data_IF_613533342962
#
_entry.id   IF_613533342962
#
_cell.length_a   1.000
_cell.length_b   1.000
_cell.length_c   1.000
_cell.angle_alpha   90.00
_cell.angle_beta   90.00
_cell.angle_gamma   90.00
#
_symmetry.space_group_name_H-M   'P 1'
#
loop_
_entity.id
_entity.type
_entity.pdbx_description
1 polymer ?
#
# COMPACT_ATOMS: atom_id res chain seq x y z
N UNK A 1 -3.99 24.11 5.78
CA UNK A 1 -2.44 25.24 5.84
C UNK A 1 -1.80 24.13 4.89
N UNK A 2 -1.41 24.61 3.76
CA UNK A 2 -0.21 23.96 2.74
C UNK A 2 0.70 24.12 3.35
N UNK A 3 1.82 23.17 3.08
CA UNK A 3 3.40 23.11 2.96
C UNK A 3 3.71 24.46 2.68
N UNK A 4 3.18 25.36 1.71
CA UNK A 4 3.55 26.21 1.06
C UNK A 4 3.19 27.14 1.79
N UNK A 5 2.20 27.64 2.05
CA UNK A 5 1.43 28.94 3.43
C UNK A 5 1.95 28.77 4.10
N UNK A 6 2.84 27.22 4.95
CA UNK A 6 3.48 27.10 6.16
C UNK A 6 5.06 27.83 5.93
N UNK A 7 5.96 27.71 5.09
CA UNK A 7 7.12 28.20 4.26
C UNK A 7 6.80 29.78 4.42
N UNK A 8 6.11 29.97 3.82
CA UNK A 8 5.89 31.84 3.61
C UNK A 8 5.55 33.06 4.72
N UNK A 9 4.92 32.33 5.75
CA UNK A 9 4.86 32.09 6.84
C UNK A 9 6.29 32.29 8.14
N UNK A 10 6.89 31.25 7.79
CA UNK A 10 8.26 30.76 8.58
C UNK A 10 9.17 32.45 7.76
N UNK A 11 9.03 32.83 6.62
CA UNK A 11 9.81 33.35 5.77
C UNK A 11 9.77 34.89 6.10
N UNK A 12 8.69 35.07 6.38
CA UNK A 12 7.78 36.05 6.87
C UNK A 12 8.17 36.17 8.27
N UNK A 13 8.12 35.57 9.07
CA UNK A 13 8.71 35.46 10.71
C UNK A 13 10.43 35.78 11.00
N UNK A 14 10.85 34.89 10.06
CA UNK A 14 12.40 35.23 9.98
C UNK A 14 12.68 36.82 9.27
N UNK A 15 12.67 36.85 8.40
CA UNK A 15 12.41 38.24 7.70
C UNK A 15 12.44 39.56 8.52
N UNK A 16 11.40 39.23 9.58
CA UNK A 16 10.46 40.42 10.74
C UNK A 16 11.58 40.37 11.92
N UNK A 17 12.68 39.39 12.08
CA UNK A 17 13.18 38.65 13.18
C UNK A 17 14.82 39.68 12.21
N UNK A 18 15.92 39.84 13.68
CA UNK A 18 17.54 40.29 13.14
C UNK A 18 18.03 38.99 12.92
N UNK A 19 17.81 37.69 12.75
CA UNK A 19 19.03 36.92 12.75
C UNK A 19 18.85 36.50 11.06
N UNK A 20 20.49 37.16 11.03
CA UNK A 20 21.05 36.96 9.66
C UNK A 20 21.12 35.97 8.96
N UNK A 21 21.49 34.56 10.41
CA UNK A 21 21.78 33.46 9.73
C UNK A 21 20.81 32.69 9.05
N UNK A 22 19.47 32.52 9.87
CA UNK A 22 18.16 31.94 9.35
C UNK A 22 17.90 32.54 7.72
N UNK A 23 17.69 33.87 7.51
CA UNK A 23 17.59 34.72 6.11
C UNK A 23 18.74 33.81 5.16
N UNK A 24 19.99 34.12 5.43
CA UNK A 24 21.07 33.40 4.37
C UNK A 24 20.50 31.94 3.98
N UNK A 25 20.13 30.94 5.08
CA UNK A 25 19.71 29.47 4.50
C UNK A 25 18.17 29.59 3.64
N UNK A 26 17.01 30.43 4.29
CA UNK A 26 16.14 30.26 3.29
C UNK A 26 16.76 31.24 2.13
N UNK A 27 17.22 32.13 1.61
CA UNK A 27 17.52 32.57 0.48
C UNK A 27 17.97 31.46 -0.20
N UNK A 28 18.92 30.76 -0.16
CA UNK A 28 19.88 29.52 -0.62
C UNK A 28 19.17 28.65 -0.91
N UNK A 29 18.10 28.01 0.03
CA UNK A 29 16.73 27.09 -0.10
C UNK A 29 15.83 27.39 -1.45
N UNK A 30 15.33 28.94 -1.32
CA UNK A 30 15.13 29.33 -2.50
C UNK A 30 15.01 29.58 -3.52
N UNK A 31 16.79 30.04 -3.83
CA UNK A 31 17.38 29.33 -5.26
C UNK A 31 17.46 28.13 -5.41
N UNK A 32 17.71 27.29 -4.75
CA UNK A 32 18.62 26.10 -4.67
C UNK A 32 17.09 25.09 -5.34
N UNK A 33 16.03 25.50 -4.51
CA UNK A 33 14.86 25.08 -4.69
C UNK A 33 14.29 25.17 -6.61
N UNK A 34 15.00 26.09 -7.01
CA UNK A 34 14.77 26.58 -8.67
C UNK A 34 15.42 25.47 -9.58
N UNK A 35 16.81 25.75 -8.96
CA UNK A 35 18.01 25.24 -9.96
C UNK A 35 18.67 24.61 -8.93
N UNK A 36 18.83 22.89 -9.01
CA UNK A 36 19.44 22.09 -7.46
C UNK A 36 20.72 22.44 -8.44
N UNK A 37 21.82 22.45 -7.16
CA UNK A 37 23.10 21.89 -7.51
C UNK A 37 23.43 20.71 -6.43
N UNK A 38 25.10 20.62 -6.66
CA UNK A 38 25.31 19.58 -5.32
C UNK A 38 26.31 20.82 -3.99
N UNK A 39 26.93 22.07 -5.14
CA UNK A 39 27.53 22.74 -4.00
C UNK A 39 26.56 23.64 -3.35
N UNK A 40 25.33 23.80 -3.94
CA UNK A 40 24.50 24.72 -3.35
C UNK A 40 23.98 23.94 -2.50
N UNK A 41 23.50 22.53 -2.59
CA UNK A 41 23.22 21.99 -1.76
C UNK A 41 23.84 21.78 -0.12
N UNK A 42 25.27 21.46 -0.35
CA UNK A 42 26.28 21.48 0.52
C UNK A 42 26.68 22.68 1.38
N UNK A 43 26.44 23.46 1.11
CA UNK A 43 26.11 25.51 1.01
C UNK A 43 25.45 25.28 2.23
N UNK A 44 24.41 24.59 1.59
CA UNK A 44 23.05 25.02 2.43
C UNK A 44 22.91 24.20 3.83
N UNK A 45 23.31 22.57 3.39
CA UNK A 45 23.94 22.09 4.60
C UNK A 45 24.60 22.56 5.76
N UNK A 46 26.04 22.98 5.62
CA UNK A 46 26.82 23.60 6.23
C UNK A 46 26.39 24.71 6.90
N UNK A 47 25.55 25.65 6.25
CA UNK A 47 24.98 26.48 6.73
C UNK A 47 24.07 25.99 7.74
N UNK A 48 23.10 25.37 7.77
CA UNK A 48 21.96 24.31 8.92
C UNK A 48 22.80 24.15 9.86
N UNK A 49 23.78 23.09 9.71
CA UNK A 49 24.45 23.08 10.86
C UNK A 49 25.43 23.70 11.69
N UNK A 50 25.69 24.76 10.81
CA UNK A 50 26.08 26.31 11.55
C UNK A 50 24.90 26.75 12.96
N UNK A 51 23.78 26.96 12.58
CA UNK A 51 22.78 27.58 12.65
C UNK A 51 21.61 26.27 13.91
N UNK A 52 21.93 25.28 13.46
CA UNK A 52 21.27 23.99 14.53
C UNK A 52 21.41 24.42 16.06
N UNK A 53 22.42 24.58 16.44
CA UNK A 53 22.34 25.44 18.04
C UNK A 53 21.81 26.09 18.21
N UNK A 54 21.57 27.16 17.90
CA UNK A 54 20.82 28.07 17.81
C UNK A 54 19.83 27.91 17.76
N UNK A 55 18.98 27.20 17.02
CA UNK A 55 17.47 27.08 16.94
C UNK A 55 17.23 26.03 17.74
N UNK A 56 18.38 25.39 18.15
CA UNK A 56 17.71 24.20 19.18
C UNK A 56 17.23 24.83 20.40
N UNK A 57 17.89 26.28 21.16
CA UNK A 57 17.54 27.16 22.46
C UNK A 57 16.32 27.65 22.17
N UNK A 58 15.78 28.02 21.11
CA UNK A 58 14.16 28.47 21.22
C UNK A 58 13.22 27.96 21.58
N UNK A 59 12.15 28.07 21.40
CA UNK A 59 11.07 27.37 22.49
C UNK A 59 10.55 26.07 21.49
N UNK A 60 10.54 25.68 21.97
CA UNK A 60 10.19 24.13 21.86
C UNK A 60 9.49 24.00 19.97
N UNK A 61 8.16 24.46 20.43
CA UNK A 61 7.05 25.05 18.88
C UNK A 61 8.36 25.31 18.10
N UNK A 62 8.34 26.03 18.09
CA UNK A 62 9.12 26.76 17.06
C UNK A 62 10.58 26.35 16.49
N UNK A 63 10.77 25.83 17.52
CA UNK A 63 12.61 24.37 16.89
C UNK A 63 11.75 23.55 16.18
N UNK A 64 10.55 22.74 16.79
CA UNK A 64 10.38 22.17 16.10
C UNK A 64 9.52 22.18 14.02
N UNK A 65 8.89 23.08 14.64
CA UNK A 65 8.51 24.05 13.12
C UNK A 65 9.60 24.51 12.24
N UNK A 66 10.30 25.00 12.54
CA UNK A 66 11.77 25.11 11.72
C UNK A 66 12.31 24.24 11.00
N UNK A 67 12.63 22.96 12.08
CA UNK A 67 13.60 21.78 11.49
C UNK A 67 12.94 21.07 10.49
N UNK A 68 11.31 20.77 10.99
CA UNK A 68 11.13 20.30 10.08
C UNK A 68 10.67 20.92 8.90
N UNK A 69 10.08 22.36 8.66
CA UNK A 69 10.20 22.80 7.15
C UNK A 69 11.49 23.11 6.39
N UNK A 70 12.58 23.36 7.11
CA UNK A 70 14.11 23.60 6.62
C UNK A 70 14.62 22.33 6.19
N UNK A 71 14.19 21.39 6.73
CA UNK A 71 15.20 19.92 6.52
C UNK A 71 14.29 19.32 5.30
N UNK A 72 12.98 19.63 5.39
CA UNK A 72 12.22 19.22 4.64
C UNK A 72 12.26 19.61 3.08
N UNK A 73 12.94 20.90 3.14
CA UNK A 73 12.91 21.84 1.79
C UNK A 73 14.61 20.70 1.49
N UNK A 74 15.13 21.02 2.23
CA UNK A 74 16.53 20.26 1.71
C UNK A 74 16.57 19.00 1.12
N UNK A 75 15.83 18.21 1.48
CA UNK A 75 15.45 16.72 1.14
C UNK A 75 14.58 16.63 -0.19
N UNK A 76 14.00 17.50 -1.04
CA UNK A 76 13.13 17.90 -1.98
C UNK A 76 14.17 18.34 -2.96
N UNK A 77 15.10 19.46 -2.39
CA UNK A 77 15.97 19.74 -3.00
C UNK A 77 16.97 18.82 -3.65
N UNK A 78 17.35 18.16 -2.51
CA UNK A 78 18.35 16.88 -2.54
C UNK A 78 18.02 15.66 -3.72
N UNK A 79 16.10 15.60 -3.85
CA UNK A 79 15.99 14.62 -4.19
C UNK A 79 15.69 15.07 -5.93
N UNK A 80 15.19 16.02 -6.16
CA UNK A 80 15.44 17.14 -7.12
C UNK A 80 17.03 17.04 -7.69
N UNK A 81 17.75 17.19 -7.00
CA UNK A 81 18.98 16.58 -7.73
C UNK A 81 19.46 15.55 -8.19
N UNK A 82 18.75 14.24 -7.23
CA UNK A 82 19.17 12.64 -7.74
C UNK A 82 18.69 12.97 -9.21
N UNK A 83 17.15 13.59 -9.27
CA UNK A 83 16.91 13.57 -10.79
C UNK A 83 17.43 13.98 -11.76
N UNK A 84 18.10 15.03 -11.54
CA UNK A 84 19.17 15.93 -12.24
C UNK A 84 20.39 15.04 -12.95
N UNK A 85 20.78 14.45 -12.14
CA UNK A 85 22.00 13.69 -11.86
C UNK A 85 21.75 12.31 -12.73
N UNK A 86 20.42 11.76 -12.85
CA UNK A 86 20.20 10.20 -12.97
C UNK A 86 19.74 10.63 -14.62
N UNK A 87 19.80 12.25 -15.16
CA UNK A 87 18.98 12.58 -16.44
C UNK A 87 20.41 12.61 -17.17
N UNK A 88 21.08 13.29 -16.61
CA UNK A 88 22.62 14.10 -17.08
C UNK A 88 23.97 13.14 -16.99
N UNK A 89 23.83 12.29 -15.84
CA UNK A 89 25.26 11.44 -15.98
C UNK A 89 25.12 9.73 -15.76
N UNK A 90 23.41 9.42 -16.29
CA UNK A 90 23.16 8.27 -16.37
C UNK A 90 23.25 7.28 -14.72
N UNK A 91 22.91 7.92 -13.98
CA UNK A 91 23.28 7.81 -12.85
C UNK A 91 21.84 6.74 -12.22
N UNK A 92 21.76 5.39 -11.29
CA UNK A 92 20.24 5.39 -11.21
C UNK A 92 20.07 6.21 -9.91
N UNK A 93 18.71 6.73 -9.87
CA UNK A 93 18.26 7.07 -8.33
C UNK A 93 18.00 6.58 -7.21
N UNK A 94 18.60 7.11 -6.55
CA UNK A 94 18.45 5.93 -5.57
C UNK A 94 17.16 6.24 -4.69
N UNK A 95 16.31 5.54 -4.24
CA UNK A 95 14.83 5.35 -3.71
C UNK A 95 15.30 6.09 -2.28
N UNK A 96 13.89 6.49 -1.95
CA UNK A 96 13.39 7.38 -0.26
C UNK A 96 13.94 6.47 0.64
N UNK A 97 13.67 5.31 0.59
CA UNK A 97 14.39 4.15 1.74
C UNK A 97 16.40 4.13 1.97
N UNK A 98 16.43 4.03 0.23
CA UNK A 98 18.09 3.94 0.56
C UNK A 98 18.36 5.17 1.04
N UNK A 99 18.13 6.60 0.55
CA UNK A 99 18.34 7.68 1.20
C UNK A 99 18.53 7.66 3.04
N UNK A 100 17.47 7.03 3.55
CA UNK A 100 17.02 7.25 4.96
C UNK A 100 17.93 5.76 5.50
N UNK A 101 18.75 4.99 4.88
CA UNK A 101 19.12 4.46 5.46
C UNK A 101 20.90 4.56 5.07
N UNK A 102 21.35 5.40 4.06
CA UNK A 102 22.41 5.98 3.85
C UNK A 102 22.27 7.09 5.22
N UNK A 103 21.58 8.09 5.49
CA UNK A 103 21.61 9.10 6.19
C UNK A 103 22.00 8.48 8.18
N UNK A 104 20.97 7.57 7.78
CA UNK A 104 20.70 6.75 9.33
C UNK A 104 22.40 6.24 9.52
N UNK A 105 22.90 5.53 8.80
CA UNK A 105 24.31 5.04 8.99
C UNK A 105 25.35 6.09 8.76
N UNK A 106 25.13 7.07 8.42
CA UNK A 106 26.45 7.90 7.96
C UNK A 106 26.33 9.29 9.28
N UNK A 107 25.10 8.28 10.07
CA UNK A 107 24.72 9.65 11.02
C UNK A 107 24.92 8.50 12.71
N UNK A 108 24.91 7.33 12.25
CA UNK A 108 25.42 5.95 13.36
C UNK A 108 24.37 6.21 14.09
N UNK A 109 22.96 5.77 13.23
CA UNK A 109 21.45 6.12 14.35
C UNK A 109 21.64 4.48 14.71
N UNK A 110 22.77 3.80 15.45
CA UNK A 110 22.78 2.38 15.81
C UNK A 110 21.42 1.77 16.33
N UNK A 111 20.01 2.18 17.01
CA UNK A 111 19.11 1.09 16.63
C UNK A 111 18.17 1.35 15.72
N UNK A 112 18.11 2.34 15.02
CA UNK A 112 17.70 2.73 13.84
C UNK A 112 17.60 1.38 12.69
N UNK A 113 19.25 1.50 12.88
CA UNK A 113 20.52 0.56 12.13
C UNK A 113 20.17 -0.83 12.20
N UNK A 114 20.13 -1.34 13.58
CA UNK A 114 19.41 -2.77 13.95
C UNK A 114 17.60 -2.79 13.32
N UNK A 115 16.94 -1.90 13.17
CA UNK A 115 15.71 -2.01 12.50
C UNK A 115 15.55 -2.30 10.94
N UNK A 116 16.41 -1.53 10.57
CA UNK A 116 16.70 -1.27 8.94
C UNK A 116 17.16 -3.11 8.53
N UNK A 117 18.60 -3.69 9.26
CA UNK A 117 19.15 -4.89 9.08
C UNK A 117 18.08 -5.79 9.11
N UNK A 118 17.15 -5.56 10.28
CA UNK A 118 16.25 -6.55 10.47
C UNK A 118 15.04 -6.91 8.94
N UNK A 119 14.91 -5.33 8.46
CA UNK A 119 13.97 -5.01 7.69
C UNK A 119 14.54 -5.82 6.23
N UNK A 120 15.76 -5.45 6.02
CA UNK A 120 16.38 -6.17 4.63
C UNK A 120 16.71 -7.41 5.17
N UNK A 121 16.78 -7.91 5.60
CA UNK A 121 17.13 -9.51 5.74
C UNK A 121 15.94 -10.19 5.61
N UNK A 122 15.03 -9.85 6.20
CA UNK A 122 13.28 -9.82 5.61
C UNK A 122 13.03 -9.82 4.34
N UNK A 123 13.32 -9.15 3.64
CA UNK A 123 12.86 -8.47 2.34
C UNK A 123 13.21 -9.97 1.24
N UNK A 124 15.04 -10.39 1.74
CA UNK A 124 15.60 -11.50 0.78
C UNK A 124 14.66 -12.68 1.32
N UNK A 125 13.85 -13.12 2.23
CA UNK A 125 13.01 -14.32 2.24
C UNK A 125 11.58 -14.54 2.73
N UNK A 126 10.59 -15.31 2.60
CA UNK A 126 9.44 -15.11 2.82
C UNK A 126 8.92 -14.89 3.98
N UNK A 127 8.19 -13.46 3.71
CA UNK A 127 7.60 -12.73 5.01
C UNK A 127 6.47 -13.54 5.40
N UNK A 128 6.46 -13.68 6.94
CA UNK A 128 5.33 -14.46 7.63
C UNK A 128 5.17 -13.14 9.17
N UNK A 129 4.20 -13.91 9.78
CA UNK A 129 3.04 -13.27 10.72
C UNK A 129 3.99 -12.97 11.51
N UNK A 130 5.22 -13.69 11.83
CA UNK A 130 5.75 -13.61 13.32
C UNK A 130 7.07 -12.72 12.66
N UNK A 131 7.54 -12.55 11.41
CA UNK A 131 8.92 -11.91 11.28
C UNK A 131 7.87 -10.34 11.06
N UNK A 132 6.76 -10.12 10.63
CA UNK A 132 6.14 -8.96 10.97
C UNK A 132 6.13 -8.25 12.33
N UNK A 133 5.43 -9.42 13.56
CA UNK A 133 5.47 -8.48 14.49
C UNK A 133 6.50 -8.72 15.05
N UNK A 134 7.83 -8.87 14.74
CA UNK A 134 9.26 -8.70 15.22
C UNK A 134 9.75 -7.64 15.50
N UNK A 135 8.99 -7.41 13.71
CA UNK A 135 9.91 -5.93 13.15
C UNK A 135 8.84 -4.64 14.09
N UNK A 136 7.64 -5.11 14.27
CA UNK A 136 6.39 -4.29 14.98
C UNK A 136 7.17 -3.82 16.30
N UNK A 137 7.42 -4.65 17.00
CA UNK A 137 8.03 -4.75 18.16
C UNK A 137 9.61 -4.28 18.11
N UNK A 138 10.20 -3.82 17.25
CA UNK A 138 11.47 -3.64 17.60
C UNK A 138 11.67 -2.16 16.89
N UNK A 139 10.62 -1.71 15.92
CA UNK A 139 9.91 -0.60 15.92
C UNK A 139 9.62 0.32 17.12
N UNK A 140 8.66 -0.24 17.81
CA UNK A 140 8.09 0.28 19.09
C UNK A 140 9.07 0.46 20.20
N UNK A 141 10.05 -0.83 20.20
CA UNK A 141 11.65 -0.82 21.54
C UNK A 141 12.33 0.92 20.98
N UNK A 142 12.45 1.28 19.60
CA UNK A 142 13.17 2.53 19.55
C UNK A 142 12.35 3.52 19.73
N UNK A 143 11.38 3.74 19.81
CA UNK A 143 10.22 4.67 20.10
C UNK A 143 10.44 6.15 20.93
N UNK A 144 11.22 5.04 22.27
CA UNK A 144 11.93 6.58 22.95
C UNK A 144 13.54 7.03 22.68
N UNK A 145 13.84 6.13 22.02
CA UNK A 145 15.58 6.95 20.84
C UNK A 145 15.08 7.45 20.21
N UNK A 146 14.10 7.29 19.23
CA UNK A 146 13.70 8.56 18.04
C UNK A 146 13.18 9.91 18.65
N UNK A 147 12.41 9.87 19.94
CA UNK A 147 11.80 11.17 20.60
C UNK A 147 13.04 11.46 20.61
N UNK A 148 13.72 11.68 22.14
CA UNK A 148 15.25 11.94 22.43
C UNK A 148 16.38 12.66 21.50
N UNK A 149 16.71 11.31 20.59
CA UNK A 149 18.16 11.70 20.31
C UNK A 149 18.33 12.06 19.14
N UNK A 150 16.52 11.80 18.12
CA UNK A 150 16.87 12.14 16.73
C UNK A 150 16.43 13.41 17.09
N UNK A 151 16.69 14.77 15.90
CA UNK A 151 15.97 15.55 15.59
C UNK A 151 14.32 15.67 15.03
N UNK A 152 13.44 16.67 15.04
CA UNK A 152 12.34 16.46 15.03
C UNK A 152 12.04 15.86 13.48
N UNK A 153 12.30 16.72 12.49
CA UNK A 153 11.84 16.09 11.54
C UNK A 153 12.42 14.38 11.23
N UNK A 154 13.81 14.08 11.39
CA UNK A 154 15.10 12.98 11.73
C UNK A 154 13.60 11.41 12.20
N UNK A 155 13.23 12.31 13.69
CA UNK A 155 12.08 10.78 14.06
C UNK A 155 10.91 11.07 13.07
N UNK A 156 10.29 12.10 12.64
CA UNK A 156 9.44 11.88 11.80
C UNK A 156 9.39 11.26 10.49
N UNK A 157 10.99 11.21 10.09
CA UNK A 157 11.12 10.87 8.60
C UNK A 157 11.52 9.11 8.95
N UNK A 158 11.98 8.51 10.26
CA UNK A 158 12.33 7.43 10.69
C UNK A 158 10.90 6.56 10.86
N UNK A 159 10.20 7.45 11.36
CA UNK A 159 8.36 6.79 11.07
C UNK A 159 7.92 6.14 10.32
N UNK A 160 8.48 7.65 9.35
CA UNK A 160 7.53 7.19 7.75
C UNK A 160 8.13 6.35 7.53
N UNK A 161 9.22 6.02 7.13
CA UNK A 161 9.81 5.14 6.42
C UNK A 161 9.67 4.25 7.04
N UNK A 162 9.29 3.46 8.22
CA UNK A 162 9.23 2.30 8.65
C UNK A 162 7.48 1.73 8.45
N UNK A 163 6.45 3.18 8.92
CA UNK A 163 5.42 2.83 8.60
C UNK A 163 5.11 2.21 6.98
N UNK A 164 5.48 2.76 6.33
CA UNK A 164 6.30 2.39 4.74
C UNK A 164 6.58 0.80 4.86
N UNK A 165 7.30 0.75 4.83
CA UNK A 165 7.98 -0.46 5.19
C UNK A 165 6.77 -1.46 5.97
N UNK A 166 6.22 -1.53 7.07
CA UNK A 166 5.27 -1.86 7.84
C UNK A 166 4.45 -2.57 6.52
N UNK A 167 3.74 -1.40 5.96
CA UNK A 167 2.27 -1.80 5.21
C UNK A 167 3.44 -2.46 3.61
N UNK A 168 3.82 -2.00 3.34
CA UNK A 168 4.89 -3.23 2.81
C UNK A 168 5.05 -4.76 3.03
N UNK A 169 5.64 -5.00 3.95
CA UNK A 169 5.32 -6.65 4.39
C UNK A 169 3.91 -6.72 5.16
N UNK A 170 3.07 -6.05 5.69
CA UNK A 170 1.54 -6.88 5.48
C UNK A 170 1.14 -6.69 4.26
N UNK A 171 1.26 -6.31 3.27
CA UNK A 171 0.66 -5.98 1.80
C UNK A 171 1.72 -7.89 1.34
N UNK A 172 2.62 -8.04 1.70
CA UNK A 172 3.31 -9.05 1.45
C UNK A 172 3.30 -10.48 2.04
N UNK A 173 2.73 -10.20 3.63
CA UNK A 173 2.60 -11.02 4.63
C UNK A 173 0.75 -11.31 3.81
N UNK A 174 0.00 -10.24 3.26
CA UNK A 174 -1.29 -10.72 2.48
C UNK A 174 -1.40 -11.58 1.59
N UNK A 175 -0.02 -11.45 0.26
CA UNK A 175 0.25 -12.18 -0.56
C UNK A 175 0.93 -14.02 -0.40
N UNK A 176 1.48 -13.92 0.88
CA UNK A 176 2.03 -15.18 0.98
C UNK A 176 1.14 -16.16 1.89
N UNK A 177 0.27 -15.44 2.63
CA UNK A 177 -0.94 -16.03 3.52
C UNK A 177 -1.94 -16.14 2.49
N UNK A 178 -2.12 -15.52 1.59
CA UNK A 178 -2.94 -16.31 0.34
C UNK A 178 -2.23 -16.14 -0.74
N UNK A 179 -1.94 -17.43 -1.11
CA UNK A 179 -1.17 -17.50 -2.59
C UNK A 179 -1.69 -16.77 -3.49
N UNK A 180 -1.68 -15.67 -4.14
CA UNK A 180 -2.33 -15.31 -4.40
C UNK A 180 -2.86 -15.85 -6.15
N UNK A 181 -3.56 -15.73 -7.03
CA UNK A 181 -3.80 -16.03 -7.78
C UNK A 181 -2.96 -15.67 -9.55
N UNK A 182 -2.24 -14.98 -9.41
CA UNK A 182 -1.71 -14.25 -10.14
C UNK A 182 -0.36 -15.44 -9.73
N UNK A 183 0.14 -15.69 -8.89
CA UNK A 183 1.27 -15.94 -8.20
C UNK A 183 1.38 -18.03 -8.49
N UNK A 184 0.35 -18.38 -8.36
CA UNK A 184 -0.61 -19.68 -8.68
C UNK A 184 0.12 -19.45 -10.08
N UNK A 185 -0.85 -19.06 -10.73
CA UNK A 185 -0.99 -18.76 -12.58
C UNK A 185 0.74 -19.01 -12.65
N UNK A 186 1.32 -17.83 -11.95
CA UNK A 186 2.62 -17.98 -12.71
C UNK A 186 3.34 -18.96 -11.93
N UNK A 187 3.74 -19.70 -11.03
CA UNK A 187 4.12 -20.83 -10.73
C UNK A 187 3.85 -22.37 -11.87
N UNK A 188 2.32 -22.50 -12.09
CA UNK A 188 1.93 -23.07 -12.68
C UNK A 188 2.33 -22.99 -14.55
N UNK A 189 2.62 -22.04 -14.81
CA UNK A 189 3.26 -21.83 -16.29
C UNK A 189 4.84 -22.10 -16.42
N UNK A 190 5.26 -21.63 -15.16
CA UNK A 190 6.85 -21.97 -15.27
C UNK A 190 6.79 -23.35 -14.75
N UNK A 191 6.34 -24.12 -14.11
CA UNK A 191 6.48 -25.72 -14.04
C UNK A 191 6.06 -26.36 -15.34
N UNK A 192 5.10 -25.88 -15.91
CA UNK A 192 5.01 -26.32 -17.54
C UNK A 192 6.01 -25.85 -18.12
N UNK A 193 7.32 -24.93 -18.43
CA UNK A 193 8.07 -24.75 -19.67
C UNK A 193 7.35 -23.47 -19.92
N UNK A 194 6.30 -23.23 -20.35
CA UNK A 194 5.54 -22.27 -20.91
C UNK A 194 5.97 -21.00 -20.92
N UNK A 195 6.48 -19.92 -21.98
CA UNK A 195 6.44 -18.12 -21.78
C UNK A 195 4.84 -17.99 -21.93
N UNK A 196 4.76 -16.67 -21.84
CA UNK A 196 3.70 -16.47 -21.90
C UNK A 196 2.73 -16.11 -23.37
N UNK A 197 3.75 -16.38 -24.26
CA UNK A 197 3.25 -16.46 -25.39
C UNK A 197 2.95 -17.71 -25.75
N UNK A 198 3.51 -18.82 -24.97
CA UNK A 198 2.89 -20.09 -25.60
C UNK A 198 1.52 -20.29 -24.14
N UNK A 199 1.54 -19.87 -23.80
CA UNK A 199 0.34 -20.17 -22.49
C UNK A 199 -0.98 -18.90 -23.36
N UNK A 200 -0.38 -17.83 -23.92
CA UNK A 200 -1.47 -17.04 -24.42
C UNK A 200 -2.29 -17.45 -25.97
N UNK A 201 -1.18 -18.78 -26.62
CA UNK A 201 -1.89 -19.38 -27.81
C UNK A 201 -2.82 -20.69 -27.15
N UNK A 202 -2.39 -21.26 -26.02
CA UNK A 202 -3.52 -22.34 -25.44
C UNK A 202 -4.83 -21.98 -24.93
N UNK A 203 -4.52 -20.89 -23.78
CA UNK A 203 -5.63 -20.01 -23.21
C UNK A 203 -6.38 -19.16 -24.25
N UNK A 204 -6.05 -18.59 -25.17
CA UNK A 204 -6.51 -17.38 -25.89
C UNK A 204 -7.18 -16.31 -24.87
N UNK A 205 -5.88 -16.33 -24.29
CA UNK A 205 -5.84 -15.11 -22.98
C UNK A 205 -4.76 -14.28 -23.82
N UNK A 206 -4.46 -12.75 -23.96
CA UNK A 206 -3.22 -12.20 -24.44
C UNK A 206 -2.34 -12.33 -23.49
N UNK A 207 -1.07 -12.72 -24.00
CA UNK A 207 0.34 -12.09 -23.34
C UNK A 207 0.12 -10.89 -22.12
N UNK A 208 -0.07 -9.89 -22.52
CA UNK A 208 -0.29 -8.42 -21.52
C UNK A 208 -1.29 -8.69 -20.58
N UNK A 209 -2.35 -9.64 -20.39
CA UNK A 209 -3.24 -9.96 -19.59
C UNK A 209 -2.84 -10.75 -18.85
N UNK A 210 -2.20 -11.67 -19.61
CA UNK A 210 -1.56 -12.92 -18.38
C UNK A 210 -0.54 -12.32 -17.13
N UNK A 211 0.13 -11.39 -18.03
CA UNK A 211 1.83 -10.42 -17.06
C UNK A 211 1.01 -9.67 -16.38
N UNK A 212 -0.07 -9.03 -16.43
CA UNK A 212 -0.74 -8.46 -15.23
C UNK A 212 -1.99 -9.18 -14.18
N UNK A 213 -2.02 -10.03 -14.66
CA UNK A 213 -2.57 -10.91 -13.69
C UNK A 213 -1.49 -11.27 -12.59
N UNK A 214 -0.27 -12.05 -12.93
CA UNK A 214 1.40 -12.74 -12.75
C UNK A 214 1.83 -11.66 -11.69
N UNK A 215 1.83 -10.45 -12.27
CA UNK A 215 2.50 -9.53 -11.36
C UNK A 215 1.67 -8.76 -10.30
N UNK A 216 -0.05 -9.06 -10.32
CA UNK A 216 -0.78 -8.74 -9.62
C UNK A 216 -1.42 -6.94 -9.80
N UNK A 217 -1.52 -6.82 -11.09
CA UNK A 217 -1.44 -5.56 -11.61
C UNK A 217 -3.19 -5.44 -11.78
N UNK A 218 -3.41 -6.40 -12.29
CA UNK A 218 -4.99 -7.07 -12.37
C UNK A 218 -5.59 -8.27 -11.47
N UNK A 219 -6.48 -8.48 -10.50
CA UNK A 219 -6.47 -8.98 -9.92
C UNK A 219 -7.60 -9.97 -10.01
N UNK A 220 -8.83 -9.60 -10.89
CA UNK A 220 -9.97 -10.11 -11.28
C UNK A 220 -9.74 -10.64 -12.67
N UNK A 221 -10.52 -11.97 -12.62
CA UNK A 221 -10.35 -12.99 -13.82
C UNK A 221 -12.03 -13.39 -13.73
N UNK A 222 -12.61 -13.54 -14.65
CA UNK A 222 -14.28 -14.00 -15.36
C UNK A 222 -13.60 -15.25 -15.21
N UNK A 223 -14.76 -16.16 -14.85
CA UNK A 223 -15.36 -17.43 -14.59
C UNK A 223 -14.70 -18.02 -15.94
N UNK A 224 -15.51 -17.90 -17.24
CA UNK A 224 -14.58 -17.99 -18.64
C UNK A 224 -13.10 -18.12 -18.96
N UNK A 225 -12.45 -16.96 -17.93
CA UNK A 225 -11.13 -16.89 -18.32
C UNK A 225 -10.64 -17.66 -17.58
N UNK A 226 -11.07 -18.08 -16.63
CA UNK A 226 -10.35 -19.11 -14.88
C UNK A 226 -10.47 -20.42 -15.62
N UNK A 227 -11.90 -20.53 -16.43
CA UNK A 227 -11.93 -22.27 -16.55
C UNK A 227 -10.72 -22.40 -17.65
N UNK A 228 -10.38 -21.49 -18.72
CA UNK A 228 -9.45 -21.81 -19.57
C UNK A 228 -8.19 -21.58 -19.36
N UNK A 229 -7.72 -20.76 -18.32
CA UNK A 229 -6.41 -20.83 -17.65
C UNK A 229 -6.35 -21.71 -16.79
N UNK A 230 -7.27 -22.78 -16.25
CA UNK A 230 -7.30 -23.95 -15.65
C UNK A 230 -7.09 -25.13 -16.37
N UNK A 231 -7.63 -24.60 -17.70
CA UNK A 231 -7.45 -26.64 -18.99
C UNK A 231 -5.82 -25.84 -19.24
N UNK A 232 -5.50 -24.71 -19.33
CA UNK A 232 -4.13 -24.65 -19.90
C UNK A 232 -3.25 -24.80 -19.55
N UNK A 233 -3.07 -24.73 -18.22
CA UNK A 233 -2.43 -25.24 -16.99
C UNK A 233 -2.52 -26.49 -16.48
N UNK A 234 -3.60 -26.95 -17.37
CA UNK A 234 -3.64 -28.82 -16.67
C UNK A 234 -4.19 -28.85 -15.40
N UNK A 235 -4.73 -28.03 -14.89
CA UNK A 235 -5.02 -27.78 -13.33
C UNK A 235 -6.76 -27.79 -13.56
N UNK A 236 -7.23 -29.02 -12.73
CA UNK A 236 -8.94 -29.07 -12.31
C UNK A 236 -9.58 -28.23 -11.96
N UNK A 237 -10.47 -27.56 -12.75
CA UNK A 237 -11.09 -26.31 -12.99
C UNK A 237 -11.56 -25.73 -12.05
N UNK A 238 -11.95 -26.98 -10.75
CA UNK A 238 -12.50 -26.70 -9.17
C UNK A 238 -11.68 -26.15 -8.38
N UNK A 239 -10.43 -26.78 -8.52
CA UNK A 239 -8.78 -26.03 -7.85
C UNK A 239 -8.69 -24.83 -8.01
N UNK A 240 -8.68 -24.72 -9.57
CA UNK A 240 -8.31 -23.15 -10.05
C UNK A 240 -9.83 -22.21 -9.67
N UNK A 241 -10.47 -22.44 -9.22
CA UNK A 241 -11.62 -21.52 -8.87
C UNK A 241 -11.70 -21.22 -7.41
N UNK A 242 -11.60 -22.56 -6.74
CA UNK A 242 -11.02 -22.26 -5.34
C UNK A 242 -9.64 -21.26 -4.69
N UNK A 243 -9.11 -21.57 -5.42
CA UNK A 243 -7.91 -20.12 -5.41
C UNK A 243 -8.25 -18.96 -6.10
N UNK A 244 -9.16 -18.91 -6.68
CA UNK A 244 -9.47 -17.39 -7.49
C UNK A 244 -10.34 -17.01 -6.25
N UNK A 245 -11.27 -18.04 -5.61
CA UNK A 245 -12.47 -17.44 -4.63
C UNK A 245 -11.37 -17.11 -3.00
N UNK A 246 -10.68 -17.72 -3.17
CA UNK A 246 -9.76 -17.41 -1.59
C UNK A 246 -10.40 -18.87 -0.38
N UNK A 247 -10.90 -19.71 -0.69
CA UNK A 247 -11.42 -20.49 0.07
C UNK A 247 -10.31 -21.77 0.63
N UNK A 248 -9.93 -21.59 1.45
CA UNK A 248 -9.50 -23.19 2.33
C UNK A 248 -10.35 -23.96 2.09
N UNK A 249 -10.10 -24.97 1.23
CA UNK A 249 -11.36 -26.09 1.72
C UNK A 249 -10.60 -26.89 3.28
N UNK A 250 -11.20 -26.68 4.19
CA UNK A 250 -11.33 -27.28 5.42
C UNK A 250 -11.43 -29.37 4.89
N UNK A 251 -10.34 -30.14 5.04
CA UNK A 251 -10.54 -31.58 4.65
C UNK A 251 -11.00 -31.93 3.67
N UNK A 252 -9.64 -32.99 2.91
CA UNK A 252 -9.64 -33.43 1.64
C UNK A 252 -10.59 -34.68 1.53
N UNK A 253 -11.73 -34.80 2.38
CA UNK A 253 -13.01 -35.90 2.36
C UNK A 253 -13.76 -35.42 2.22
N UNK A 254 -14.59 -34.41 2.13
CA UNK A 254 -15.82 -34.37 1.85
C UNK A 254 -16.07 -33.57 0.49
N UNK A 255 -16.41 -34.80 -0.62
CA UNK A 255 -16.41 -34.64 -2.12
C UNK A 255 -17.27 -33.93 -2.72
N UNK A 256 -18.22 -32.92 -1.83
CA UNK A 256 -18.94 -31.89 -2.12
C UNK A 256 -18.61 -30.64 -1.18
N UNK A 257 -18.59 -29.90 -2.43
CA UNK A 257 -18.16 -28.24 -1.94
C UNK A 257 -19.70 -28.04 -1.88
N UNK A 258 -19.60 -27.64 0.06
CA UNK A 258 -21.19 -26.92 -0.29
C UNK A 258 -21.04 -25.55 -0.26
N UNK A 259 -21.33 -24.32 -1.29
CA UNK A 259 -21.20 -23.40 -1.25
C UNK A 259 -22.57 -22.33 -0.59
N UNK A 260 -22.51 -21.52 0.08
CA UNK A 260 -23.37 -20.85 1.13
C UNK A 260 -24.22 -20.07 -0.23
N UNK A 261 -25.25 -19.98 -0.26
CA UNK A 261 -26.39 -19.58 -0.68
C UNK A 261 -26.26 -18.11 -1.77
N UNK A 262 -25.72 -17.23 -1.11
CA UNK A 262 -25.58 -15.97 -1.36
C UNK A 262 -23.98 -15.99 -2.57
N UNK A 263 -23.28 -16.77 -2.22
CA UNK A 263 -22.15 -17.21 -3.49
C UNK A 263 -22.09 -18.23 -4.22
N UNK A 264 -23.62 -19.01 -4.16
CA UNK A 264 -24.74 -19.41 -5.45
C UNK A 264 -24.99 -18.87 -6.60
N UNK A 265 -25.58 -17.46 -5.97
CA UNK A 265 -26.30 -16.55 -6.60
C UNK A 265 -25.10 -15.41 -6.96
N UNK A 266 -23.81 -14.84 -6.47
CA UNK A 266 -23.04 -14.34 -7.08
C UNK A 266 -22.40 -15.35 -8.35
N UNK A 267 -21.57 -16.27 -7.65
CA UNK A 267 -20.69 -16.85 -9.40
C UNK A 267 -21.57 -17.76 -10.16
N UNK A 268 -23.29 -18.26 -10.34
CA UNK A 268 -24.08 -18.72 -11.11
C UNK A 268 -24.46 -17.57 -12.26
N UNK A 269 -24.54 -17.83 -13.36
CA UNK A 269 -25.24 -16.96 -14.14
C UNK A 269 -26.99 -17.91 -13.95
N UNK A 270 -28.33 -17.12 -13.32
CA UNK A 270 -29.45 -17.16 -13.56
C UNK A 270 -30.12 -16.43 -14.65
N UNK A 271 -31.32 -16.67 -14.99
CA UNK A 271 -32.47 -15.95 -15.44
C UNK A 271 -33.73 -15.75 -14.04
N UNK A 272 -33.75 -14.30 -14.80
CA UNK A 272 -35.32 -13.78 -13.98
C UNK A 272 -36.14 -13.95 -14.80
N UNK A 273 -37.04 -14.36 -14.92
CA UNK A 273 -38.48 -14.22 -15.53
C UNK A 273 -38.22 -14.77 -17.55
N UNK A 274 -36.95 -15.50 -17.61
CA UNK A 274 -36.19 -15.80 -18.80
C UNK A 274 -35.16 -15.00 -19.57
N UNK A 275 -34.86 -14.02 -18.72
CA UNK A 275 -33.56 -13.30 -19.39
C UNK A 275 -32.60 -13.43 -18.20
N UNK A 276 -31.49 -13.33 -18.74
CA UNK A 276 -30.14 -13.20 -17.97
C UNK A 276 -30.10 -11.82 -16.66
N UNK A 277 -29.55 -12.80 -15.78
CA UNK A 277 -30.19 -11.73 -14.30
C UNK A 277 -29.08 -10.65 -14.38
N UNK A 278 -29.28 -9.53 -14.43
CA UNK A 278 -28.12 -8.33 -14.20
C UNK A 278 -27.72 -8.02 -13.10
N UNK A 279 -26.60 -7.34 -12.74
CA UNK A 279 -25.39 -6.59 -11.83
C UNK A 279 -26.94 -6.47 -10.34
N UNK A 280 -27.55 -5.10 -11.03
CA UNK A 280 -28.36 -4.99 -10.22
C UNK A 280 -29.85 -5.77 -9.26
N UNK A 281 -30.19 -7.04 -10.17
CA UNK A 281 -31.11 -7.73 -10.29
C UNK A 281 -30.67 -8.66 -9.30
N UNK A 282 -29.18 -9.33 -9.41
CA UNK A 282 -27.98 -10.18 -8.53
C UNK A 282 -27.81 -9.65 -7.33
N UNK A 283 -27.79 -8.20 -6.95
CA UNK A 283 -27.22 -7.21 -5.91
C UNK A 283 -28.64 -7.34 -4.79
N UNK A 284 -30.24 -7.16 -5.93
CA UNK A 284 -31.27 -6.54 -4.83
C UNK A 284 -31.48 -8.04 -4.76
N UNK A 285 -31.39 -9.36 -4.71
CA UNK A 285 -31.88 -10.81 -4.32
C UNK A 285 -30.66 -11.16 -3.24
N UNK A 286 -29.77 -10.69 -3.44
CA UNK A 286 -28.15 -11.55 -2.09
C UNK A 286 -28.62 -10.39 -1.04
N UNK A 287 -29.51 -9.19 -0.93
CA UNK A 287 -29.79 -8.10 -0.11
C UNK A 287 -30.61 -8.99 0.69
N UNK A 288 -31.73 -9.02 -0.34
CA UNK A 288 -33.36 -10.05 0.18
C UNK A 288 -33.11 -11.36 0.68
N UNK A 289 -31.60 -12.29 0.40
CA UNK A 289 -31.62 -13.29 1.31
C UNK A 289 -31.01 -12.69 2.29
N UNK A 290 -29.82 -12.28 2.10
CA UNK A 290 -29.13 -11.65 3.35
C UNK A 290 -29.56 -11.59 4.30
N UNK A 291 -31.02 -10.61 4.13
CA UNK A 291 -32.50 -9.94 5.50
C UNK A 291 -33.16 -11.37 5.34
N UNK A 292 -33.29 -12.54 5.34
CA UNK A 292 -34.32 -12.86 5.71
C UNK A 292 -32.93 -14.30 6.18
N UNK A 293 -31.64 -14.35 5.85
CA UNK A 293 -30.90 -15.44 6.69
C UNK A 293 -30.63 -14.70 8.19
N UNK A 294 -30.57 -13.60 8.17
CA UNK A 294 -30.01 -12.55 9.13
C UNK A 294 -30.86 -12.16 9.91
N UNK A 295 -32.48 -12.21 9.78
CA UNK A 295 -33.90 -12.19 10.81
C UNK A 295 -33.95 -13.44 11.93
N UNK A 296 -33.88 -12.69 13.21
CA UNK A 296 -34.56 -13.51 14.47
C UNK A 296 -36.22 -13.85 14.54
N UNK A 297 -36.38 -12.97 14.25
CA UNK A 297 -37.81 -12.75 14.86
C UNK A 297 -38.16 -12.45 15.79
N UNK A 298 -37.03 -11.95 16.91
CA UNK A 298 -37.16 -11.95 18.54
C UNK A 298 -38.19 -10.86 18.78
N UNK A 299 -39.29 -10.46 19.82
CA UNK A 299 -40.45 -10.14 20.20
C UNK A 299 -40.25 -8.40 19.85
N UNK A 300 -38.96 -7.71 20.36
CA UNK A 300 -38.32 -6.83 20.01
C UNK A 300 -38.50 -6.28 18.65
N UNK A 301 -37.86 -6.81 17.79
CA UNK A 301 -37.53 -7.09 16.37
C UNK A 301 -37.90 -7.36 15.14
N UNK A 302 -39.20 -8.21 15.84
CA UNK A 302 -39.57 -8.62 14.43
C UNK A 302 -41.00 -7.67 13.43
N UNK A 303 -40.89 -6.61 14.30
CA UNK A 303 -41.86 -5.62 13.57
C UNK A 303 -40.51 -4.70 12.56
N UNK A 304 -39.40 -4.49 13.29
CA UNK A 304 -38.58 -4.05 12.16
C UNK A 304 -37.75 -4.31 11.45
N UNK A 305 -37.77 -6.03 11.56
CA UNK A 305 -37.12 -7.23 10.48
C UNK A 305 -38.25 -7.24 9.37
N UNK A 306 -39.35 -7.21 10.18
CA UNK A 306 -40.84 -7.39 8.91
C UNK A 306 -40.59 -6.29 7.88
N UNK A 307 -40.42 -5.27 8.43
CA UNK A 307 -40.14 -3.51 7.19
C UNK A 307 -39.07 -3.73 6.95
N UNK A 308 -38.16 -4.12 6.90
CA UNK A 308 -36.51 -4.28 6.13
C UNK A 308 -36.69 -5.43 5.44
N UNK A 309 -37.03 -6.32 5.69
CA UNK A 309 -37.02 -6.96 4.60
C UNK A 309 -38.04 -6.97 3.36
N UNK A 310 -39.52 -6.33 4.02
CA UNK A 310 -40.42 -5.63 3.10
C UNK A 310 -39.80 -4.64 1.75
N UNK A 311 -38.89 -3.77 2.49
CA UNK A 311 -38.39 -2.85 1.75
C UNK A 311 -37.41 -3.47 0.58
N UNK A 312 -37.15 -4.73 1.14
CA UNK A 312 -36.17 -5.35 0.35
C UNK A 312 -36.56 -5.93 -1.09
N UNK A 313 -37.87 -6.87 -0.18
CA UNK A 313 -39.22 -7.04 -1.61
C UNK A 313 -39.29 -6.58 -2.81
N UNK A 314 -39.82 -5.02 -2.20
CA UNK A 314 -39.96 -4.19 -3.12
C UNK A 314 -39.04 -3.41 -3.86
N UNK A 315 -37.82 -3.28 -3.45
CA UNK A 315 -36.60 -3.08 -4.34
C UNK A 315 -36.79 -3.83 -5.39
N UNK A 316 -36.67 -5.28 -4.69
CA UNK A 316 -36.09 -6.55 -5.29
C UNK A 316 -37.19 -6.45 -6.78
N UNK A 317 -38.43 -6.50 -6.71
CA UNK A 317 -39.90 -6.27 -7.24
C UNK A 317 -39.62 -5.30 -8.77
N UNK A 318 -39.08 -4.11 -8.10
CA UNK A 318 -39.12 -2.84 -8.71
C UNK A 318 -37.65 -3.19 -9.94
N UNK A 319 -36.88 -3.87 -9.78
CA UNK A 319 -35.52 -4.37 -10.18
C UNK A 319 -35.70 -5.42 -11.40
N UNK A 320 -36.86 -6.24 -10.81
CA UNK A 320 -37.39 -7.52 -11.92
C UNK A 320 -38.92 -6.59 -13.00
N UNK A 321 -39.16 -5.52 -13.00
CA UNK A 321 -40.12 -4.85 -14.07
C UNK A 321 -39.61 -3.57 -14.88
N UNK A 322 -38.22 -3.81 -14.81
CA UNK A 322 -37.63 -3.07 -15.72
C UNK A 322 -36.99 -4.24 -16.93
#
# INVERSE_FOLDING_TARGET
MSSKMKWDELVDKINNEEDSHLKDIVLLIEKESEEPSQEGYDEILAKFEEVEPIIKELPAKMYVEIDRLIRGRMLRIYDKLLDKLEKTKNIRKKTKWELFVDEARKKDWKPVIEVIDLIERMEEGTVTKEVFEEVEKKINEIEPYLNKNLSPFESDWAEREFNKRKRILVNKIGRSMNESLGDYIKALRKAKGYSLKELENITQISASYINRLENGSRKTLTIPMAEKLAKGLDVPVQEFLTKLTGIKGKNEEDKDVVLELTELLVLNSYTIKGKKATKEQKEALINLVNAILSATWDKEKIFNEQMEIMKLVDCFKKSIEE
#
